data_IF_574549653057
#
_entry.id   IF_574549653057
#
_cell.length_a   1.000
_cell.length_b   1.000
_cell.length_c   1.000
_cell.angle_alpha   90.00
_cell.angle_beta   90.00
_cell.angle_gamma   90.00
#
_symmetry.space_group_name_H-M   'P 1'
#
loop_
_entity.id
_entity.type
_entity.pdbx_description
1 polymer ?
#
# COMPACT_ATOMS: atom_id res chain seq x y z
N UNK A 1 4.60 16.20 4.40
CA UNK A 1 4.41 14.72 3.64
C UNK A 1 4.51 13.88 4.46
N UNK A 2 3.16 12.95 3.86
CA UNK A 2 3.51 11.56 4.93
C UNK A 2 3.65 10.15 4.14
N UNK A 3 4.37 9.45 4.98
CA UNK A 3 5.16 8.46 4.32
C UNK A 3 4.85 7.01 5.12
N UNK A 4 4.48 5.97 4.26
CA UNK A 4 4.07 4.86 4.58
C UNK A 4 5.35 3.49 3.91
N UNK A 5 5.51 3.26 4.78
CA UNK A 5 6.07 1.97 4.16
C UNK A 5 5.37 0.44 4.35
N UNK A 6 5.58 -0.41 2.89
CA UNK A 6 4.61 -1.40 2.71
C UNK A 6 5.15 -2.46 4.22
N UNK A 7 4.15 -3.02 4.60
CA UNK A 7 5.00 -4.27 5.69
C UNK A 7 4.95 -5.42 4.83
N UNK A 8 4.92 -5.79 3.50
CA UNK A 8 4.72 -6.96 2.81
C UNK A 8 6.08 -6.75 2.03
N UNK A 9 7.04 -5.33 1.65
CA UNK A 9 8.06 -5.35 1.08
C UNK A 9 8.92 -4.02 1.51
N UNK A 10 9.91 -3.48 0.59
CA UNK A 10 10.62 -2.36 1.37
C UNK A 10 10.42 -1.39 0.33
N UNK A 11 8.76 -1.31 -0.11
CA UNK A 11 8.51 0.12 -0.52
C UNK A 11 7.84 0.69 0.14
N UNK A 12 8.02 2.77 -0.14
CA UNK A 12 7.79 3.29 0.83
C UNK A 12 6.61 4.30 -0.44
N UNK A 13 5.86 4.56 0.59
CA UNK A 13 4.75 5.41 -0.57
C UNK A 13 4.78 6.67 0.52
N UNK A 14 4.70 7.82 -0.42
CA UNK A 14 4.93 9.11 -0.08
C UNK A 14 3.79 9.85 -0.76
N UNK A 15 2.87 11.07 0.53
CA UNK A 15 2.19 11.66 -0.33
C UNK A 15 1.81 13.03 0.42
N UNK A 16 0.58 13.45 0.20
CA UNK A 16 0.46 14.89 1.03
C UNK A 16 -0.56 14.64 2.29
N UNK A 17 -1.72 13.67 1.88
CA UNK A 17 -2.90 13.40 2.43
C UNK A 17 -2.60 11.79 3.17
N UNK A 18 -3.52 11.55 4.13
CA UNK A 18 -3.65 10.52 4.35
C UNK A 18 -4.53 9.52 3.49
N UNK A 19 -5.53 9.70 2.94
CA UNK A 19 -6.20 9.02 1.73
C UNK A 19 -5.52 9.06 0.88
N UNK A 20 -4.89 9.59 0.18
CA UNK A 20 -3.95 9.77 -0.96
C UNK A 20 -2.82 8.57 -0.78
N UNK A 21 -1.86 8.33 0.15
CA UNK A 21 -1.23 7.60 0.64
C UNK A 21 -2.04 5.71 0.99
N UNK A 22 -3.13 6.04 1.56
CA UNK A 22 -3.86 5.18 1.98
C UNK A 22 -4.14 4.52 0.34
N UNK A 23 -4.64 4.86 -0.43
CA UNK A 23 -5.05 4.92 -1.53
C UNK A 23 -3.71 4.07 -2.59
N UNK A 24 -3.12 4.99 -2.19
CA UNK A 24 -1.58 4.33 -3.53
C UNK A 24 -1.67 2.88 -2.39
N UNK A 25 -1.35 2.73 -1.61
CA UNK A 25 -1.20 1.27 -0.54
C UNK A 25 -1.66 0.53 -0.75
N UNK A 26 -3.20 0.78 -0.92
CA UNK A 26 -3.93 -0.25 -1.46
C UNK A 26 -4.13 -0.49 -3.04
N UNK A 27 -3.21 -0.07 -3.81
CA UNK A 27 -3.40 -0.11 -5.05
C UNK A 27 -1.84 -0.65 -5.13
N UNK A 28 -0.78 -0.41 -4.76
CA UNK A 28 0.31 -1.34 -4.62
C UNK A 28 0.36 -2.89 -4.05
N UNK A 29 -0.45 -2.67 -2.52
CA UNK A 29 -1.00 -4.39 -2.16
C UNK A 29 -1.53 -4.88 -3.25
N UNK A 30 -2.80 -4.75 -4.19
CA UNK A 30 -3.51 -5.03 -5.26
C UNK A 30 -2.49 -5.91 -6.13
N UNK A 31 -1.56 -4.51 -6.34
CA UNK A 31 -0.67 -5.16 -7.40
C UNK A 31 0.61 -5.82 -7.67
N UNK A 32 1.11 -5.92 -6.61
CA UNK A 32 2.27 -6.27 -5.92
C UNK A 32 2.23 -7.50 -5.04
N UNK A 33 1.50 -7.27 -3.78
CA UNK A 33 1.27 -8.62 -2.93
C UNK A 33 -0.30 -9.04 -3.70
N UNK A 34 -0.61 -9.30 -4.26
CA UNK A 34 -1.78 -10.28 -4.96
C UNK A 34 -2.01 -11.76 -4.20
N UNK A 35 -1.70 -12.25 -2.90
CA UNK A 35 -1.14 -13.06 -2.35
C UNK A 35 -2.75 -12.77 -1.32
N UNK A 36 -3.62 -14.20 -2.70
CA UNK A 36 -4.66 -14.38 -1.92
C UNK A 36 -5.38 -13.15 -1.05
N UNK A 37 -6.39 -12.14 -1.44
CA UNK A 37 -7.14 -12.12 -1.23
C UNK A 37 -8.35 -13.44 -1.00
N UNK A 38 -7.98 -14.81 -0.90
CA UNK A 38 -8.74 -15.76 -0.22
C UNK A 38 -8.71 -16.01 1.11
N UNK A 39 -9.37 -15.24 1.53
CA UNK A 39 -9.70 -15.46 3.06
C UNK A 39 -11.55 -15.56 2.54
N UNK A 40 -11.61 -16.95 2.96
CA UNK A 40 -13.00 -17.91 2.97
C UNK A 40 -13.98 -16.98 3.53
#
# INVERSE_FOLDING_TARGET
MIKKQCDKCDKVIEGYTESQVDYMMAQHNLSKHPEKQNAN
#
